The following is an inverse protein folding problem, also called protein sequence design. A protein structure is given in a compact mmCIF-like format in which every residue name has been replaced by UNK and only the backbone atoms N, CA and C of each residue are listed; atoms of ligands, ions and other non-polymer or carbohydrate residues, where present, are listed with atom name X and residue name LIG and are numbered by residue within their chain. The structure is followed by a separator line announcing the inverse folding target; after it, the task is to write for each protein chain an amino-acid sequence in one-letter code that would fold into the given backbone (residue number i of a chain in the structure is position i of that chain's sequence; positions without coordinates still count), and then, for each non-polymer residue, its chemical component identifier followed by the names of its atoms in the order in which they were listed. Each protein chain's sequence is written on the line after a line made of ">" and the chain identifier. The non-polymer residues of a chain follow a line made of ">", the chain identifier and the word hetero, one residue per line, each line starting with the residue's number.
data_IF_872734413769
#
_entry.id   IF_872734413769
#
_cell.length_a   1.000
_cell.length_b   1.000
_cell.length_c   1.000
_cell.angle_alpha   90.00
_cell.angle_beta   90.00
_cell.angle_gamma   90.00
#
_symmetry.space_group_name_H-M   'P 1'
#
loop_
_entity.id
_entity.type
_entity.pdbx_description
1 polymer ?
#
# COMPACT_ATOMS: atom_id res chain seq x y z
N UNK A 1 21.33 -22.29 -0.60
CA UNK A 1 20.86 -20.98 0.04
C UNK A 1 19.81 -20.18 -1.57
N UNK A 2 20.04 -20.28 -2.18
CA UNK A 2 19.08 -19.51 -3.15
C UNK A 2 18.08 -19.80 -3.26
N UNK A 3 17.90 -21.55 -3.25
CA UNK A 3 16.35 -22.37 -3.69
C UNK A 3 15.40 -21.52 -2.40
N UNK A 4 16.03 -21.61 -1.31
CA UNK A 4 14.77 -21.27 0.09
C UNK A 4 14.68 -19.53 -0.24
N UNK A 5 15.25 -18.47 -0.94
CA UNK A 5 15.37 -17.23 -0.94
C UNK A 5 14.16 -17.24 -2.30
N UNK A 6 14.58 -17.77 -3.16
CA UNK A 6 13.46 -17.89 -4.15
C UNK A 6 12.43 -18.04 -4.44
N UNK A 7 11.89 -18.93 -3.18
CA UNK A 7 10.74 -19.35 -2.48
C UNK A 7 9.84 -18.61 -1.91
N UNK A 8 10.72 -17.78 -1.17
CA UNK A 8 9.69 -16.60 -0.24
C UNK A 8 9.74 -15.49 -1.21
N UNK A 9 10.43 -15.50 -2.06
CA UNK A 9 10.37 -14.05 -3.05
C UNK A 9 8.97 -14.43 -4.15
N UNK A 10 9.12 -15.32 -4.44
CA UNK A 10 8.09 -16.60 -5.09
C UNK A 10 6.61 -16.46 -4.65
N UNK A 11 6.26 -16.84 -2.89
CA UNK A 11 5.14 -16.58 -2.59
C UNK A 11 4.57 -14.95 -2.46
N UNK A 12 5.72 -14.08 -2.25
CA UNK A 12 5.38 -12.70 -2.14
C UNK A 12 4.76 -12.19 -3.70
N UNK A 13 5.61 -12.51 -4.83
CA UNK A 13 5.09 -12.20 -6.13
C UNK A 13 3.75 -12.75 -6.28
N UNK A 14 3.70 -14.06 -5.80
CA UNK A 14 1.70 -14.68 -5.94
C UNK A 14 1.15 -13.90 -5.35
N UNK A 15 1.36 -13.50 -3.85
CA UNK A 15 0.59 -13.00 -3.03
C UNK A 15 0.23 -11.79 -3.94
N UNK A 16 0.81 -10.55 -4.55
CA UNK A 16 0.99 -9.54 -5.26
C UNK A 16 -0.28 -9.50 -6.72
N UNK A 17 0.10 -10.63 -7.01
CA UNK A 17 -0.43 -11.52 -8.03
C UNK A 17 -1.98 -11.11 -7.70
N UNK A 18 -2.17 -11.97 -6.61
CA UNK A 18 -3.67 -12.77 -6.56
C UNK A 18 -4.14 -11.55 -5.63
N UNK A 19 -3.49 -10.29 -4.99
CA UNK A 19 -4.11 -8.82 -4.70
C UNK A 19 -4.47 -7.94 -5.43
N UNK A 20 -3.56 -8.13 -6.94
CA UNK A 20 -3.86 -7.38 -7.94
C UNK A 20 -5.42 -7.61 -8.99
N UNK A 21 -5.59 -8.85 -8.73
CA UNK A 21 -6.74 -9.47 -9.38
C UNK A 21 -8.05 -9.38 -8.40
N UNK A 22 -7.51 -9.43 -6.99
CA UNK A 22 -8.95 -9.19 -6.10
C UNK A 22 -9.16 -7.84 -6.23
N UNK A 23 -7.99 -7.05 -6.34
CA UNK A 23 -8.32 -5.38 -6.53
C UNK A 23 -9.11 -5.20 -7.47
N UNK A 24 -9.11 -5.62 -8.77
CA UNK A 24 -9.33 -5.39 -10.20
C UNK A 24 -11.08 -6.26 -9.94
N UNK A 25 -10.97 -6.99 -9.45
CA UNK A 25 -12.61 -7.79 -9.04
C UNK A 25 -13.36 -6.93 -8.25
N UNK A 26 -12.91 -6.11 -7.37
CA UNK A 26 -13.43 -5.30 -6.74
C UNK A 26 -13.93 -3.87 -6.88
N UNK A 27 -12.96 -3.02 -7.79
CA UNK A 27 -13.04 -2.45 -8.40
C UNK A 27 -14.73 -2.83 -9.74
N UNK A 28 -14.54 -3.84 -10.44
CA UNK A 28 -15.20 -4.31 -11.48
C UNK A 28 -16.45 -4.13 -10.74
N UNK A 29 -16.95 -4.82 -9.56
CA UNK A 29 -18.14 -4.55 -8.59
C UNK A 29 -18.54 -3.42 -8.23
N UNK A 30 -17.63 -2.36 -7.83
CA UNK A 30 -17.78 -1.13 -7.81
C UNK A 30 -18.88 -0.18 -8.66
N UNK A 31 -17.68 -0.34 -9.65
CA UNK A 31 -18.68 0.07 -10.81
C UNK A 31 -19.37 -0.22 -11.22
N UNK A 32 -20.17 -1.73 -11.72
CA UNK A 32 -21.07 -2.61 -11.63
C UNK A 32 -22.33 -2.15 -10.99
N UNK A 33 -22.21 -1.94 -9.42
CA UNK A 33 -23.22 -1.57 -8.55
C UNK A 33 -23.29 0.20 -8.51
N UNK A 34 -22.23 1.02 -8.88
CA UNK A 34 -22.54 2.46 -9.13
C UNK A 34 -23.34 2.95 -10.33
N UNK A 35 -22.96 2.05 -11.71
CA UNK A 35 -23.68 2.10 -12.66
C UNK A 35 -25.11 1.62 -12.65
N UNK A 36 -25.57 0.62 -11.77
CA UNK A 36 -26.98 0.32 -11.94
C UNK A 36 -27.67 1.29 -11.05
N UNK A 37 -27.04 1.80 -9.67
CA UNK A 37 -27.32 2.97 -9.50
C UNK A 37 -28.09 3.90 -9.77
N UNK A 38 -26.76 4.84 -10.52
CA UNK A 38 -26.72 5.78 -11.29
C UNK A 38 -27.64 5.72 -12.37
N UNK A 39 -28.08 4.65 -12.83
CA UNK A 39 -29.25 4.35 -14.20
C UNK A 39 -30.93 4.42 -13.65
N UNK A 40 -30.62 3.93 -12.34
CA UNK A 40 -31.93 3.92 -11.19
C UNK A 40 -32.18 4.97 -11.04
N UNK A 41 -31.33 5.79 -10.69
CA UNK A 41 -32.06 7.46 -9.88
C UNK A 41 -32.25 8.04 -11.11
N UNK A 42 -31.51 7.79 -12.50
CA UNK A 42 -31.76 8.59 -14.35
C UNK A 42 -33.23 8.54 -14.71
N UNK A 43 -33.88 7.00 -14.66
CA UNK A 43 -34.95 6.34 -14.15
C UNK A 43 -35.69 6.68 -13.17
N UNK A 44 -35.83 6.99 -12.28
CA UNK A 44 -36.83 7.43 -11.46
C UNK A 44 -36.68 9.13 -11.31
N UNK A 45 -35.82 9.68 -12.15
CA UNK A 45 -36.23 11.21 -12.55
C UNK A 45 -36.89 11.70 -13.37
N UNK A 46 -37.48 10.24 -14.40
CA UNK A 46 -38.76 10.39 -15.50
C UNK A 46 -37.69 10.16 -16.98
N UNK A 47 -36.03 9.45 -17.09
CA UNK A 47 -36.03 9.35 -17.80
C UNK A 47 -36.69 7.70 -18.16
N UNK A 48 -36.64 7.75 -19.68
CA UNK A 48 -37.39 6.10 -20.44
C UNK A 48 -35.61 5.20 -20.36
N UNK A 49 -35.46 4.68 -19.06
CA UNK A 49 -34.12 3.77 -19.21
C UNK A 49 -34.87 1.81 -19.36
N UNK A 50 -34.13 1.73 -19.97
CA UNK A 50 -34.97 0.21 -20.40
C UNK A 50 -34.30 -0.75 -19.16
N UNK A 51 -35.18 -1.54 -18.64
CA UNK A 51 -35.31 -2.37 -17.12
C UNK A 51 -33.99 -3.47 -17.59
N UNK A 52 -34.21 -4.01 -18.98
CA UNK A 52 -33.10 -4.53 -19.03
C UNK A 52 -31.62 -4.18 -19.29
N UNK A 53 -31.10 -2.78 -19.24
CA UNK A 53 -29.90 -2.49 -19.14
C UNK A 53 -29.57 -2.18 -17.54
N UNK A 54 -29.91 -1.81 -16.31
CA UNK A 54 -30.28 -1.50 -15.15
C UNK A 54 -30.00 -3.42 -14.98
N UNK A 55 -30.59 -4.10 -15.29
CA UNK A 55 -30.54 -5.97 -14.77
C UNK A 55 -29.57 -6.17 -15.52
N UNK A 56 -28.66 -6.04 -16.46
CA UNK A 56 -26.84 -6.09 -17.19
C UNK A 56 -26.33 -5.60 -16.00
N UNK A 57 -26.17 -4.51 -15.13
CA UNK A 57 -25.66 -4.39 -13.96
C UNK A 57 -25.54 -4.69 -13.10
N UNK A 58 -27.10 -5.24 -12.64
CA UNK A 58 -27.22 -6.38 -11.70
C UNK A 58 -26.58 -7.74 -11.50
N UNK A 59 -26.73 -8.00 -12.78
CA UNK A 59 -25.79 -9.16 -12.92
C UNK A 59 -24.80 -9.24 -13.14
N UNK A 60 -24.04 -7.96 -13.58
CA UNK A 60 -22.21 -7.54 -13.45
C UNK A 60 -22.09 -7.27 -11.75
N UNK A 61 -22.88 -6.93 -11.48
CA UNK A 61 -22.69 -6.46 -9.61
C UNK A 61 -22.89 -7.77 -8.88
N UNK A 62 -23.53 -8.56 -8.80
CA UNK A 62 -23.41 -10.15 -8.59
C UNK A 62 -22.34 -11.05 -8.58
N UNK A 63 -21.88 -11.27 -9.98
CA UNK A 63 -20.47 -11.75 -10.88
C UNK A 63 -19.64 -11.61 -10.18
N UNK A 64 -19.25 -9.76 -10.06
CA UNK A 64 -17.92 -9.50 -9.74
C UNK A 64 -18.05 -9.73 -8.29
N UNK A 65 -19.07 -9.25 -7.25
CA UNK A 65 -19.04 -9.65 -6.06
C UNK A 65 -18.97 -11.24 -5.76
N UNK A 66 -19.38 -12.33 -6.06
CA UNK A 66 -18.44 -13.30 -6.18
C UNK A 66 -17.10 -13.86 -6.46
N UNK A 67 -16.53 -13.25 -7.10
CA UNK A 67 -15.43 -13.14 -7.96
C UNK A 67 -14.64 -12.38 -6.91
N UNK A 68 -14.82 -11.71 -6.47
CA UNK A 68 -13.83 -10.74 -5.49
C UNK A 68 -14.07 -11.41 -3.76
N UNK A 69 -15.02 -12.46 -3.57
CA UNK A 69 -15.14 -13.31 -2.53
C UNK A 69 -14.41 -14.47 -2.37
N UNK A 70 -14.43 -15.26 -3.72
CA UNK A 70 -13.36 -16.63 -3.87
C UNK A 70 -12.02 -15.60 -4.21
N UNK A 71 -11.61 -14.51 -4.58
CA UNK A 71 -10.29 -13.64 -4.54
C UNK A 71 -9.68 -12.84 -3.97
N UNK A 72 -10.66 -13.17 -2.44
CA UNK A 72 -10.29 -12.92 -1.01
C UNK A 72 -9.02 -13.32 -0.55
N UNK A 73 -7.66 -11.94 -0.87
CA UNK A 73 -6.34 -12.43 -0.10
C UNK A 73 -6.04 -12.39 1.21
N UNK A 74 -5.73 -13.48 1.98
CA UNK A 74 -5.36 -13.05 3.74
C UNK A 74 -3.89 -12.01 3.58
N UNK A 75 -3.88 -11.54 4.76
CA UNK A 75 -2.53 -10.71 4.46
C UNK A 75 -1.15 -11.62 4.68
N UNK A 76 0.03 -11.06 4.31
CA UNK A 76 1.46 -11.77 4.54
C UNK A 76 1.62 -11.96 5.41
N UNK A 77 1.31 -13.02 6.05
CA UNK A 77 2.41 -13.27 7.34
C UNK A 77 3.84 -12.71 7.25
N UNK A 78 4.58 -12.40 8.99
CA UNK A 78 5.37 -12.22 9.01
C UNK A 78 6.72 -12.86 8.64
N UNK A 79 6.33 -13.87 8.83
CA UNK A 79 7.35 -15.14 8.38
C UNK A 79 7.44 -15.17 7.04
N UNK A 80 6.50 -14.93 5.91
CA UNK A 80 7.16 -14.71 4.40
C UNK A 80 7.73 -13.54 4.48
N UNK A 81 7.72 -12.56 5.23
CA UNK A 81 8.69 -11.04 5.06
C UNK A 81 10.16 -11.21 5.88
N UNK A 82 10.45 -12.28 6.30
CA UNK A 82 11.50 -12.67 6.69
C UNK A 82 13.15 -12.09 6.06
N UNK A 83 12.98 -12.42 5.25
CA UNK A 83 14.30 -12.07 3.98
C UNK A 83 13.86 -11.14 2.95
N UNK A 84 12.95 -10.05 4.12
CA UNK A 84 12.48 -8.49 3.52
C UNK A 84 13.88 -7.55 3.96
N UNK A 85 14.02 -6.92 2.63
CA UNK A 85 15.17 -5.69 3.18
C UNK A 85 14.59 -4.85 4.67
N UNK A 86 13.36 -4.79 5.24
CA UNK A 86 12.59 -3.97 5.85
C UNK A 86 12.78 -4.58 6.94
N UNK A 87 12.76 -5.84 6.84
CA UNK A 87 12.68 -7.02 8.57
C UNK A 87 14.45 -7.40 8.44
N UNK A 88 14.97 -7.28 8.11
CA UNK A 88 16.69 -7.50 8.13
C UNK A 88 17.14 -6.47 9.00
N UNK A 89 18.20 -6.81 9.91
CA UNK A 89 18.51 -5.56 11.09
C UNK A 89 19.96 -5.16 10.13
N UNK A 90 19.90 -4.09 9.89
CA UNK A 90 21.16 -3.16 9.42
C UNK A 90 22.22 -3.36 9.74
N UNK A 91 22.92 -3.90 9.12
CA UNK A 91 24.59 -4.23 9.06
C UNK A 91 25.07 -2.73 9.69
N UNK A 92 24.37 -1.51 9.35
CA UNK A 92 25.10 0.23 8.85
C UNK A 92 24.78 0.56 10.41
N UNK A 93 23.74 -0.25 10.93
CA UNK A 93 22.46 0.71 11.89
C UNK A 93 22.17 -0.29 12.94
N UNK A 94 22.80 -0.10 13.98
CA UNK A 94 22.81 -1.23 15.16
C UNK A 94 21.59 -0.45 15.24
N UNK A 95 20.08 -1.42 15.85
CA UNK A 95 18.47 -1.16 16.07
C UNK A 95 18.78 -0.52 16.99
N UNK A 96 20.03 -0.36 18.12
CA UNK A 96 19.90 0.47 19.61
C UNK A 96 19.77 2.09 19.82
N UNK A 97 19.95 2.12 18.42
CA UNK A 97 19.94 3.59 17.83
C UNK A 97 19.12 3.97 17.29
N UNK A 98 18.26 2.64 16.62
CA UNK A 98 16.89 3.24 16.55
C UNK A 98 15.95 3.38 17.42
N UNK A 99 15.34 2.94 18.75
CA UNK A 99 14.89 3.46 19.63
C UNK A 99 15.00 4.54 20.09
N UNK A 100 15.80 5.02 20.51
CA UNK A 100 16.10 6.51 20.80
C UNK A 100 15.44 7.58 19.97
N UNK A 101 15.41 7.14 18.38
CA UNK A 101 15.35 7.79 16.72
C UNK A 101 13.99 8.53 17.15
N UNK A 102 13.39 9.89 17.17
CA UNK A 102 11.98 10.21 16.92
C UNK A 102 11.92 10.79 15.16
N UNK A 103 11.62 9.96 14.62
CA UNK A 103 10.91 9.64 13.41
C UNK A 103 10.53 11.10 12.95
N UNK A 104 9.80 11.77 13.79
CA UNK A 104 9.21 13.51 13.55
C UNK A 104 9.85 14.27 14.36
N UNK A 105 10.28 13.90 15.24
CA UNK A 105 10.96 15.61 16.33
C UNK A 105 12.60 15.32 15.89
N UNK A 106 13.01 15.87 16.55
CA UNK A 106 15.10 16.72 16.75
C UNK A 106 15.27 15.39 17.33
N UNK A 107 16.42 14.88 16.74
CA UNK A 107 17.53 13.73 16.70
C UNK A 107 18.53 14.84 17.71
N UNK A 108 18.83 15.83 17.42
CA UNK A 108 20.00 16.55 18.02
C UNK A 108 20.65 15.86 18.91
N UNK A 109 20.11 16.16 19.98
CA UNK A 109 20.92 15.22 21.16
C UNK A 109 21.24 13.41 21.38
N UNK A 110 20.98 13.17 20.09
CA UNK A 110 21.59 11.67 19.71
C UNK A 110 22.70 12.29 18.50
N UNK A 111 23.28 13.29 18.25
CA UNK A 111 24.56 13.23 17.94
C UNK A 111 25.33 13.93 18.75
N UNK A 112 26.73 13.40 18.63
CA UNK A 112 27.68 13.42 19.50
C UNK A 112 27.95 14.90 19.46
N UNK A 113 28.11 15.45 20.63
CA UNK A 113 28.69 17.17 20.73
C UNK A 113 29.63 18.17 19.85
N UNK A 114 30.63 17.27 19.30
CA UNK A 114 32.11 17.61 18.30
C UNK A 114 31.13 17.49 17.01
N UNK A 115 30.23 16.46 16.89
CA UNK A 115 29.83 16.52 15.53
C UNK A 115 28.65 17.72 15.28
N UNK A 116 27.77 17.58 16.28
CA UNK A 116 26.83 19.06 16.22
C UNK A 116 27.01 20.21 16.18
N UNK A 117 28.21 20.09 16.86
CA UNK A 117 29.24 21.72 16.32
C UNK A 117 29.61 22.08 14.77
N UNK A 118 30.01 21.02 14.54
CA UNK A 118 30.47 20.85 13.24
C UNK A 118 29.22 21.11 12.24
N UNK A 119 27.79 20.42 12.45
CA UNK A 119 26.98 20.84 11.59
C UNK A 119 26.24 22.09 11.36
N UNK A 120 25.85 22.94 12.77
CA UNK A 120 26.05 24.06 13.26
C UNK A 120 27.21 24.95 12.31
N UNK A 121 27.86 25.09 12.62
CA UNK A 121 28.98 25.91 12.33
C UNK A 121 29.48 25.97 10.25
N UNK A 122 28.84 24.66 10.21
CA UNK A 122 28.72 24.46 8.33
C UNK A 122 27.40 25.39 7.93
N UNK A 123 26.12 25.64 9.16
CA UNK A 123 25.49 26.51 8.38
C UNK A 123 25.50 27.55 8.86
N UNK A 124 26.32 28.11 9.18
CA UNK A 124 26.63 29.82 9.71
C UNK A 124 27.69 30.41 8.37
N UNK A 125 28.69 29.13 7.33
CA UNK A 125 29.17 29.72 6.60
C UNK A 125 28.86 29.80 5.20
N UNK A 126 27.35 29.68 5.27
CA UNK A 126 26.53 30.11 3.93
C UNK A 126 25.86 31.46 4.09
N UNK A 127 25.95 32.35 4.77
CA UNK A 127 25.74 33.80 4.82
C UNK A 127 26.75 34.40 4.23
N UNK A 128 27.29 34.44 3.41
CA UNK A 128 27.62 35.62 2.55
C UNK A 128 28.70 36.50 3.43
N UNK A 129 29.76 36.73 2.95
CA UNK A 129 30.72 37.87 3.13
C UNK A 129 30.48 39.02 1.82
N UNK A 130 30.13 40.08 2.01
CA UNK A 130 30.31 41.40 1.23
C UNK A 130 31.26 41.65 0.99
#
# INVERSE_FOLDING_TARGET
>A
MTDTADRYFGRVRDYFTRLDAFGKAKNLYGQASVTRKCLEMIRDSGTEIPQEMIDVFAEQEKLHMAAAIELRVDPLSNSDLTLSPLFFPSRFVEDRFRAPFDPYGSNADLIGPEMASQLIASREITGEPS
#
